data_IF_193536224966
#
_entry.id   IF_193536224966
#
_cell.length_a   1.000
_cell.length_b   1.000
_cell.length_c   1.000
_cell.angle_alpha   90.00
_cell.angle_beta   90.00
_cell.angle_gamma   90.00
#
_symmetry.space_group_name_H-M   'P 1'
#
loop_
_entity.id
_entity.type
_entity.pdbx_description
1 polymer ?
#
# COMPACT_ATOMS: atom_id res chain seq x y z
N UNK A 1 -14.78 13.80 -19.75
CA UNK A 1 -15.15 14.04 -18.42
C UNK A 1 -14.03 12.70 -17.95
N UNK A 2 -13.50 13.46 -16.52
CA UNK A 2 -12.45 12.15 -15.49
C UNK A 2 -13.98 11.65 -14.78
N UNK A 3 -14.41 10.41 -14.50
CA UNK A 3 -14.59 9.79 -13.94
C UNK A 3 -14.40 8.97 -12.18
N UNK A 4 -15.08 8.84 -10.84
CA UNK A 4 -14.02 8.65 -10.36
C UNK A 4 -13.85 7.20 -9.97
N UNK A 5 -13.01 6.62 -9.51
CA UNK A 5 -12.99 5.28 -9.48
C UNK A 5 -14.50 4.27 -9.62
N UNK A 6 -14.20 3.15 -9.64
CA UNK A 6 -15.44 2.54 -9.95
C UNK A 6 -15.25 1.35 -8.50
N UNK A 7 -14.10 0.78 -8.01
CA UNK A 7 -14.25 -0.01 -6.72
C UNK A 7 -13.35 0.87 -5.44
N UNK A 8 -13.86 0.50 -4.42
CA UNK A 8 -13.61 1.20 -3.07
C UNK A 8 -12.36 -0.40 -2.42
N UNK A 9 -10.63 0.53 -3.01
CA UNK A 9 -9.44 -0.10 -2.92
C UNK A 9 -9.44 0.38 -1.22
N UNK A 10 -8.50 -1.13 -0.24
CA UNK A 10 -7.86 -0.88 0.82
C UNK A 10 -6.46 -0.69 0.20
N UNK A 11 -5.75 0.39 0.84
CA UNK A 11 -4.37 0.21 0.93
C UNK A 11 -3.52 0.00 1.91
N UNK A 12 -2.71 -1.36 1.82
CA UNK A 12 -1.80 -2.00 2.32
C UNK A 12 -0.16 -1.02 2.30
N UNK A 13 -0.03 -1.05 3.53
CA UNK A 13 1.65 -0.07 3.88
C UNK A 13 2.16 -1.92 4.90
N UNK A 14 3.11 -2.04 4.19
CA UNK A 14 4.13 -3.14 5.13
C UNK A 14 5.59 -2.89 5.00
N UNK A 15 6.20 -3.18 6.35
CA UNK A 15 7.39 -3.57 6.47
C UNK A 15 7.97 -5.27 6.60
N UNK A 16 8.34 -5.47 5.43
CA UNK A 16 8.80 -6.99 5.26
C UNK A 16 9.89 -7.19 4.65
N UNK A 17 10.42 -8.34 4.98
CA UNK A 17 11.46 -8.80 4.31
C UNK A 17 10.97 -9.40 2.53
N UNK A 18 11.77 -8.74 1.52
CA UNK A 18 11.22 -9.26 0.85
C UNK A 18 11.92 -11.10 0.14
N UNK A 19 12.93 -11.12 0.66
CA UNK A 19 13.49 -12.67 0.35
C UNK A 19 12.50 -13.72 1.45
N UNK A 20 12.27 -13.46 2.41
CA UNK A 20 11.80 -14.62 3.32
C UNK A 20 9.62 -14.08 3.83
N UNK A 21 9.17 -13.16 2.81
CA UNK A 21 8.27 -12.62 3.20
C UNK A 21 7.80 -12.48 4.58
N UNK A 22 8.43 -12.30 5.77
CA UNK A 22 8.04 -12.24 6.88
C UNK A 22 7.99 -10.65 6.73
N UNK A 23 7.09 -10.48 7.83
CA UNK A 23 6.84 -8.87 7.93
C UNK A 23 7.40 -8.49 9.61
N UNK A 24 7.83 -7.12 9.62
CA UNK A 24 8.03 -7.19 10.92
C UNK A 24 6.89 -5.72 11.29
N UNK A 25 5.99 -5.62 9.82
CA UNK A 25 4.60 -4.66 10.15
C UNK A 25 3.79 -4.10 9.54
N UNK A 26 2.73 -4.52 9.95
CA UNK A 26 1.53 -3.82 9.04
C UNK A 26 0.57 -2.59 9.21
N UNK A 27 -0.16 -1.82 8.41
CA UNK A 27 -1.55 -1.60 8.34
C UNK A 27 -2.32 -1.73 7.27
N UNK A 28 -3.76 -2.12 7.05
CA UNK A 28 -4.57 -2.05 6.19
C UNK A 28 -5.56 -0.87 6.46
N UNK A 29 -5.99 -0.05 5.87
CA UNK A 29 -6.69 0.46 5.73
C UNK A 29 -7.56 1.45 4.51
N UNK A 30 -9.22 1.97 4.36
CA UNK A 30 -9.27 2.71 3.50
C UNK A 30 -8.88 3.75 3.44
N UNK A 31 -8.64 5.01 2.44
CA UNK A 31 -7.58 5.83 2.75
C UNK A 31 -7.95 6.85 3.46
N UNK A 32 -7.30 7.89 4.08
CA UNK A 32 -7.49 9.11 4.67
C UNK A 32 -8.02 8.79 6.33
N UNK A 33 -7.30 7.64 6.74
CA UNK A 33 -8.01 7.05 8.05
C UNK A 33 -9.36 6.81 7.49
N UNK A 34 -9.67 5.70 6.80
CA UNK A 34 -11.26 5.29 6.65
C UNK A 34 -12.31 6.76 6.62
N UNK A 35 -11.86 7.83 5.95
CA UNK A 35 -12.44 8.96 5.58
C UNK A 35 -12.73 9.38 4.00
N UNK A 36 -11.94 8.88 3.10
CA UNK A 36 -11.86 9.01 1.75
C UNK A 36 -11.41 7.94 1.03
N UNK A 37 -13.06 7.37 0.40
CA UNK A 37 -12.85 5.92 -0.22
C UNK A 37 -12.12 6.37 -1.53
N UNK A 38 -11.46 5.11 -2.28
CA UNK A 38 -11.02 5.81 -3.65
C UNK A 38 -12.07 5.74 -4.70
N UNK A 39 -13.19 4.78 -4.38
CA UNK A 39 -14.40 5.55 -5.15
C UNK A 39 -14.74 7.09 -5.15
N UNK A 40 -14.02 7.44 -4.46
CA UNK A 40 -14.64 9.06 -4.64
C UNK A 40 -13.62 9.99 -5.21
N UNK A 41 -12.22 9.63 -5.60
CA UNK A 41 -11.23 10.13 -6.34
C UNK A 41 -11.38 10.13 -7.70
N UNK A 42 -10.94 12.14 -8.24
CA UNK A 42 -11.24 12.28 -9.40
C UNK A 42 -9.80 11.49 -9.89
N UNK A 43 -9.05 11.60 -10.89
CA UNK A 43 -7.91 11.71 -12.10
C UNK A 43 -7.16 12.98 -11.49
N UNK A 44 -5.93 12.92 -10.98
CA UNK A 44 -5.19 14.03 -10.69
C UNK A 44 -5.27 14.42 -9.61
N UNK A 45 -6.33 14.20 -8.58
CA UNK A 45 -6.70 14.13 -7.40
C UNK A 45 -4.84 13.82 -6.88
N UNK A 46 -4.40 14.78 -5.56
CA UNK A 46 -3.15 14.53 -4.57
C UNK A 46 -3.75 13.77 -3.39
N UNK A 47 -4.04 12.94 -2.92
CA UNK A 47 -3.98 12.15 -1.57
C UNK A 47 -3.06 12.10 -0.39
N UNK A 48 -3.03 13.18 0.37
CA UNK A 48 -2.34 12.94 1.58
C UNK A 48 -2.58 12.02 2.56
N UNK A 49 -1.80 11.32 3.03
CA UNK A 49 -2.75 9.82 3.78
C UNK A 49 -1.58 9.55 4.91
N UNK A 50 -1.49 9.89 6.11
CA UNK A 50 -0.51 9.37 7.30
C UNK A 50 -0.83 8.23 7.56
N UNK A 51 0.30 7.42 7.92
CA UNK A 51 0.18 6.03 8.30
C UNK A 51 1.28 5.80 9.51
N UNK A 52 0.94 5.11 10.48
CA UNK A 52 1.57 4.70 11.81
C UNK A 52 1.49 3.39 11.68
N UNK A 53 2.67 2.87 11.29
CA UNK A 53 2.80 1.49 11.09
C UNK A 53 3.69 0.60 12.31
N UNK A 54 2.94 0.06 13.15
CA UNK A 54 3.95 -0.91 14.87
C UNK A 54 4.28 -2.16 13.97
N UNK A 55 5.23 -1.73 14.47
CA UNK A 55 6.56 -3.22 14.68
C UNK A 55 6.55 -4.08 16.07
N UNK A 56 6.44 -5.39 15.39
CA UNK A 56 6.17 -6.55 16.38
C UNK A 56 7.38 -6.47 17.23
N UNK A 57 6.79 -6.42 18.66
CA UNK A 57 7.74 -6.69 19.15
C UNK A 57 8.89 -8.04 19.04
N UNK A 58 7.93 -8.81 18.87
CA UNK A 58 9.15 -9.89 18.28
C UNK A 58 9.42 -10.36 17.15
N UNK A 59 9.66 -9.45 16.05
CA UNK A 59 10.31 -9.12 14.81
C UNK A 59 11.56 -9.00 14.51
N UNK A 60 11.61 -9.86 13.98
CA UNK A 60 13.58 -10.19 14.13
C UNK A 60 14.35 -8.85 13.63
N UNK A 61 15.68 -8.55 14.05
CA UNK A 61 16.45 -7.75 13.83
C UNK A 61 16.64 -8.07 12.20
N UNK A 62 17.05 -6.96 11.84
CA UNK A 62 17.50 -6.83 10.19
C UNK A 62 16.56 -5.82 9.38
N UNK A 63 16.94 -5.77 8.21
CA UNK A 63 16.83 -5.06 6.99
C UNK A 63 15.40 -5.34 6.28
N UNK A 64 14.21 -4.51 6.55
CA UNK A 64 13.07 -4.21 5.92
C UNK A 64 12.83 -3.40 4.92
N UNK A 65 12.15 -3.70 3.98
CA UNK A 65 11.65 -2.92 2.90
C UNK A 65 9.76 -2.61 3.06
N UNK A 66 9.96 -1.22 3.45
CA UNK A 66 8.60 -0.79 3.48
C UNK A 66 7.46 -0.29 2.02
N UNK A 67 6.91 -1.18 1.33
CA UNK A 67 6.42 -1.33 0.56
C UNK A 67 4.44 -0.90 0.47
N UNK A 68 4.22 -0.34 -0.36
CA UNK A 68 2.89 0.54 -0.20
C UNK A 68 1.74 -0.05 -1.44
N UNK A 69 1.03 -0.51 -1.43
CA UNK A 69 -0.27 -0.95 -2.68
C UNK A 69 -1.46 -0.89 -2.45
N UNK A 70 -2.13 -1.27 -2.71
CA UNK A 70 -3.59 -1.56 -3.08
C UNK A 70 -4.02 -2.55 -3.22
N UNK A 71 -5.59 -3.04 -2.49
CA UNK A 71 -6.07 -4.43 -3.18
C UNK A 71 -7.29 -4.17 -3.24
N UNK A 72 -8.43 -4.86 -3.81
CA UNK A 72 -9.39 -4.99 -3.60
C UNK A 72 -9.75 -5.81 -2.51
N UNK A 73 -10.83 -4.94 -1.44
CA UNK A 73 -11.10 -6.03 -0.39
C UNK A 73 -11.97 -7.20 -0.63
N UNK A 74 -12.94 -7.11 -1.74
CA UNK A 74 -13.98 -8.51 -1.59
C UNK A 74 -13.00 -9.60 -2.36
N UNK A 75 -12.16 -9.05 -3.09
CA UNK A 75 -11.74 -10.28 -3.99
C UNK A 75 -9.96 -10.20 -2.85
N UNK A 76 -9.44 -9.56 -2.78
CA UNK A 76 -8.07 -9.70 -1.99
C UNK A 76 -6.74 -9.50 -3.23
N UNK A 77 -7.79 -9.52 -4.80
CA UNK A 77 -6.36 -9.00 -5.83
C UNK A 77 -5.83 -7.66 -5.58
N UNK A 78 -4.79 -7.60 -5.60
CA UNK A 78 -3.82 -6.79 -5.62
C UNK A 78 -3.76 -5.72 -6.67
N UNK A 79 -3.94 -3.90 -6.75
CA UNK A 79 -4.20 -3.73 -7.93
C UNK A 79 -2.85 -2.94 -8.43
N UNK A 80 -2.90 -3.32 -10.00
CA UNK A 80 -1.79 -3.10 -10.87
C UNK A 80 -0.97 -1.80 -11.15
N UNK A 81 -0.08 -1.21 -10.51
CA UNK A 81 0.65 -0.45 -11.36
C UNK A 81 0.62 -0.25 -12.89
N UNK A 82 0.56 0.56 -13.37
CA UNK A 82 1.13 0.70 -14.48
C UNK A 82 1.40 2.14 -15.08
N UNK A 83 2.73 2.36 -15.74
CA UNK A 83 3.48 3.25 -16.59
C UNK A 83 2.49 3.94 -17.36
N UNK A 84 2.82 5.46 -17.74
CA UNK A 84 1.97 6.08 -18.55
C UNK A 84 2.12 5.70 -20.27
N UNK A 85 3.06 4.42 -20.25
CA UNK A 85 2.79 4.21 -21.37
C UNK A 85 1.98 2.18 -21.57
N UNK A 86 1.58 2.15 -20.10
CA UNK A 86 0.34 1.01 -19.97
C UNK A 86 1.02 0.05 -19.58
N UNK A 87 2.39 -0.33 -19.67
CA UNK A 87 3.29 -1.43 -19.47
C UNK A 87 2.99 -1.35 -17.40
N UNK A 88 2.78 -2.60 -17.39
CA UNK A 88 3.02 -2.93 -15.86
C UNK A 88 4.39 -3.08 -15.20
N UNK A 89 4.15 -2.53 -13.88
CA UNK A 89 5.06 -2.45 -13.07
C UNK A 89 5.73 -3.54 -11.78
N UNK A 90 4.10 -3.83 -12.09
CA UNK A 90 3.82 -4.43 -9.97
C UNK A 90 2.18 -3.99 -9.82
N UNK A 91 2.61 -4.38 -8.40
CA UNK A 91 1.13 -3.92 -7.38
C UNK A 91 1.99 -3.56 -5.94
N UNK A 92 2.88 -2.43 -5.94
CA UNK A 92 3.38 -2.84 -4.87
C UNK A 92 4.43 -1.30 -5.30
N UNK A 93 4.83 -0.37 -4.39
CA UNK A 93 5.95 0.17 -4.67
C UNK A 93 6.70 0.36 -3.46
N UNK A 94 7.94 -0.12 -3.40
CA UNK A 94 9.08 0.00 -2.78
C UNK A 94 9.43 1.65 -2.10
N UNK A 95 9.11 1.92 -1.15
CA UNK A 95 9.32 3.37 -0.37
C UNK A 95 10.41 3.46 -0.03
N UNK A 96 11.04 2.68 0.98
CA UNK A 96 12.23 3.16 2.00
C UNK A 96 12.81 1.74 2.51
N UNK A 97 13.92 1.64 2.79
CA UNK A 97 14.59 0.69 4.02
C UNK A 97 14.19 1.12 5.32
N UNK A 98 14.34 -0.13 6.00
CA UNK A 98 14.04 0.26 7.63
C UNK A 98 14.62 -1.14 8.24
N UNK A 99 15.21 -0.51 9.37
CA UNK A 99 16.78 -1.15 10.04
C UNK A 99 15.55 -1.29 11.48
N UNK A 100 15.59 -2.71 11.67
CA UNK A 100 14.62 -3.08 13.00
C UNK A 100 16.00 -3.74 13.59
N UNK A 101 16.00 -3.30 14.77
CA UNK A 101 16.93 -3.07 15.59
C UNK A 101 16.24 -3.99 17.32
#
# INVERSE_FOLDING_TARGET
ALRPMQNAYTVFNQVIDLTTAAKAGQVDGMPVCDRNPTGQWFAGDIIADPYTIPIAPDAAQGTYTLISGMYNPATGERLEMRAADGTVIGTEAAIATIEVQ
#
